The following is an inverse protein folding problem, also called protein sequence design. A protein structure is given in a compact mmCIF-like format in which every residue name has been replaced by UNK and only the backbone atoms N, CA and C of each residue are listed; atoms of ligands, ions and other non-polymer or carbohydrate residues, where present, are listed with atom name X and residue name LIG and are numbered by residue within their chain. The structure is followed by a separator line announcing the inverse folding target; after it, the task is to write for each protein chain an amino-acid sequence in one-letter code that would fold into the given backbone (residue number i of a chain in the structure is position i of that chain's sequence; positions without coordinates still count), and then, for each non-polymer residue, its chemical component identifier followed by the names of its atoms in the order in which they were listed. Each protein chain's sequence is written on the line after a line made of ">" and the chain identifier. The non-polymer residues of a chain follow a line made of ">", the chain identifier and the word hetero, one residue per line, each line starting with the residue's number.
data_IF_814599340973
#
_entry.id   IF_814599340973
#
_cell.length_a   1.000
_cell.length_b   1.000
_cell.length_c   1.000
_cell.angle_alpha   90.00
_cell.angle_beta   90.00
_cell.angle_gamma   90.00
#
_symmetry.space_group_name_H-M   'P 1'
#
loop_
_entity.id
_entity.type
_entity.pdbx_description
1 polymer ?
#
# COMPACT_ATOMS: atom_id res chain seq x y z
N UNK A 1 24.34 22.60 -2.72
CA UNK A 1 22.91 22.87 -2.41
C UNK A 1 22.21 21.55 -1.50
N UNK A 2 21.48 22.58 -0.55
CA UNK A 2 20.53 21.24 0.02
C UNK A 2 19.54 21.34 -0.29
N UNK A 3 19.16 20.03 -0.27
CA UNK A 3 18.31 19.44 -0.89
C UNK A 3 16.83 20.29 0.30
N UNK A 4 16.05 20.48 -0.43
CA UNK A 4 14.80 20.76 0.77
C UNK A 4 13.75 19.84 1.15
N UNK A 5 13.55 19.57 2.30
CA UNK A 5 12.94 18.88 2.81
C UNK A 5 11.50 18.72 2.38
N UNK A 6 11.43 20.05 2.07
CA UNK A 6 9.82 20.27 2.30
C UNK A 6 8.49 19.73 0.85
N UNK A 7 8.91 18.83 0.53
CA UNK A 7 8.34 18.18 -0.71
C UNK A 7 7.30 17.19 -0.17
N UNK A 8 8.11 16.62 0.74
CA UNK A 8 7.75 14.96 1.62
C UNK A 8 6.32 15.14 2.47
N UNK A 9 5.05 14.42 2.29
CA UNK A 9 4.40 14.49 3.33
C UNK A 9 4.74 14.25 4.68
N UNK A 10 4.16 15.02 5.58
CA UNK A 10 4.78 14.59 7.69
C UNK A 10 4.87 13.66 8.09
N UNK A 11 3.63 12.83 7.17
CA UNK A 11 3.46 11.23 7.67
C UNK A 11 4.63 10.48 7.03
N UNK A 12 4.87 10.87 6.33
CA UNK A 12 6.11 10.18 5.76
C UNK A 12 7.72 9.87 6.58
N UNK A 13 7.71 11.47 6.68
CA UNK A 13 9.17 11.70 7.54
C UNK A 13 9.54 11.33 9.15
N UNK A 14 7.74 11.04 9.59
CA UNK A 14 7.89 10.50 10.56
C UNK A 14 7.57 9.75 11.33
N UNK A 15 7.14 8.65 9.77
CA UNK A 15 7.06 6.86 9.84
C UNK A 15 8.67 6.85 9.57
N UNK A 16 9.41 6.96 8.72
CA UNK A 16 10.85 6.70 8.58
C UNK A 16 11.76 6.62 10.26
N UNK A 17 11.75 8.21 10.63
CA UNK A 17 12.27 8.74 11.84
C UNK A 17 12.09 7.82 12.83
N UNK A 18 10.60 6.50 13.21
CA UNK A 18 10.29 5.86 14.29
C UNK A 18 11.05 4.44 13.97
N UNK A 19 11.50 4.47 12.46
CA UNK A 19 11.92 3.03 12.19
C UNK A 19 13.02 2.48 12.86
N UNK A 20 13.60 1.69 13.53
CA UNK A 20 14.67 1.22 14.56
C UNK A 20 14.78 -0.21 13.89
N UNK A 21 15.78 -0.48 13.28
CA UNK A 21 16.04 -2.17 12.50
C UNK A 21 15.25 -2.76 12.35
N UNK A 22 15.53 -4.00 11.71
CA UNK A 22 14.12 -5.04 11.06
C UNK A 22 14.98 -6.18 11.06
N UNK A 23 14.57 -7.04 11.43
CA UNK A 23 14.85 -8.76 11.54
C UNK A 23 14.22 -9.13 10.24
N UNK A 24 15.10 -9.06 8.72
CA UNK A 24 14.24 -10.11 7.92
C UNK A 24 14.14 -11.55 7.82
N UNK A 25 14.37 -12.12 9.20
CA UNK A 25 13.63 -13.27 8.95
C UNK A 25 12.38 -13.59 9.57
N UNK A 26 11.87 -11.99 10.01
CA UNK A 26 10.69 -11.88 10.25
C UNK A 26 9.49 -11.67 8.99
N UNK A 27 10.52 -11.57 7.67
CA UNK A 27 9.55 -10.68 6.64
C UNK A 27 7.99 -11.57 6.71
N UNK A 28 7.57 -11.03 5.93
CA UNK A 28 6.29 -11.46 5.57
C UNK A 28 5.00 -12.20 6.35
N UNK A 29 5.89 -12.10 8.12
CA UNK A 29 4.99 -12.93 8.81
C UNK A 29 4.10 -11.79 9.45
N UNK A 30 2.94 -12.22 9.77
CA UNK A 30 1.71 -11.94 9.96
C UNK A 30 1.71 -10.98 11.42
N UNK A 31 2.69 -11.99 12.36
CA UNK A 31 2.80 -11.59 13.82
C UNK A 31 4.15 -10.66 13.71
N UNK A 32 4.64 -10.24 12.52
CA UNK A 32 6.24 -9.44 13.13
C UNK A 32 6.10 -8.56 13.85
N UNK A 33 7.16 -8.76 15.00
CA UNK A 33 7.53 -7.54 16.17
C UNK A 33 7.99 -6.70 15.75
N UNK A 34 8.00 -6.27 14.77
CA UNK A 34 8.67 -4.81 13.97
C UNK A 34 7.55 -3.92 13.26
N UNK A 35 6.12 -4.20 13.73
CA UNK A 35 5.11 -3.19 13.15
C UNK A 35 4.84 -1.99 13.33
N UNK A 36 5.47 -1.89 14.78
CA UNK A 36 4.57 -0.58 15.58
C UNK A 36 4.99 0.70 14.98
N UNK A 37 5.86 1.18 14.15
CA UNK A 37 6.33 2.19 13.48
C UNK A 37 5.19 2.03 12.41
N UNK A 38 4.18 1.38 11.87
CA UNK A 38 3.47 1.50 10.63
C UNK A 38 2.24 2.14 11.35
N UNK A 39 1.84 3.37 11.09
CA UNK A 39 0.90 4.13 11.45
C UNK A 39 -0.57 3.88 10.92
N UNK A 40 -1.77 4.25 11.06
CA UNK A 40 -2.98 4.21 10.64
C UNK A 40 -2.62 5.16 8.96
N UNK A 41 -2.27 6.27 9.13
CA UNK A 41 -1.78 7.25 8.28
C UNK A 41 -1.11 6.75 6.96
N UNK A 42 -0.18 6.10 7.18
CA UNK A 42 0.52 5.33 6.58
C UNK A 42 0.38 4.33 5.62
N UNK A 43 -0.57 3.56 6.38
CA UNK A 43 -1.21 2.63 5.55
C UNK A 43 -2.38 3.29 4.81
N UNK A 44 -3.04 4.13 5.08
CA UNK A 44 -4.08 4.77 4.21
C UNK A 44 -3.38 5.45 3.26
N UNK A 45 -2.32 5.78 3.42
CA UNK A 45 -1.60 6.48 2.67
C UNK A 45 -0.81 5.68 1.56
N UNK A 46 -0.22 4.77 1.85
CA UNK A 46 0.52 3.90 0.98
C UNK A 46 0.30 2.68 0.83
N UNK A 47 -0.70 2.07 1.31
CA UNK A 47 -1.64 0.43 0.93
C UNK A 47 -2.87 0.73 0.23
N UNK A 48 -3.16 -0.28 -0.70
CA UNK A 48 -4.63 -0.13 -1.37
C UNK A 48 -5.03 -1.23 -0.38
N UNK A 49 -6.13 -1.11 0.47
CA UNK A 49 -6.56 -2.33 1.26
C UNK A 49 -8.07 -2.01 1.36
N UNK A 50 -8.80 -3.07 2.14
CA UNK A 50 -10.44 -3.24 2.07
C UNK A 50 -11.35 -3.87 1.01
N UNK A 51 -12.39 -3.83 1.13
CA UNK A 51 -13.49 -4.26 0.16
C UNK A 51 -12.99 -3.98 -1.27
N UNK A 52 -13.59 -4.48 -2.26
CA UNK A 52 -13.41 -4.30 -3.49
C UNK A 52 -13.39 -2.96 -4.19
N UNK A 53 -14.89 -2.23 -3.86
CA UNK A 53 -14.89 -0.87 -3.90
C UNK A 53 -14.09 0.35 -3.14
N UNK A 54 -13.18 0.03 -2.07
CA UNK A 54 -12.44 1.00 -1.77
C UNK A 54 -11.23 0.83 -2.44
N UNK A 55 -10.89 -0.36 -2.95
CA UNK A 55 -9.53 -0.55 -3.99
C UNK A 55 -9.97 0.45 -5.36
N UNK A 56 -11.50 0.13 -5.73
CA UNK A 56 -11.91 1.01 -7.05
C UNK A 56 -11.73 2.53 -7.03
N UNK A 57 -11.89 2.98 -5.71
CA UNK A 57 -12.04 4.69 -5.51
C UNK A 57 -10.60 4.48 -5.25
N UNK A 58 -9.53 4.04 -4.89
CA UNK A 58 -8.58 4.51 -4.67
C UNK A 58 -7.29 4.11 -5.98
N UNK A 59 -8.00 3.69 -6.44
CA UNK A 59 -7.01 3.23 -7.96
C UNK A 59 -8.07 4.02 -9.01
N UNK A 60 -8.98 4.51 -9.37
CA UNK A 60 -9.03 6.16 -9.94
C UNK A 60 -8.87 7.09 -9.40
N UNK A 61 -8.27 7.42 -8.01
CA UNK A 61 -7.49 8.76 -7.85
C UNK A 61 -6.39 8.39 -8.25
N UNK A 62 -5.61 7.75 -8.00
CA UNK A 62 -4.47 7.53 -8.53
C UNK A 62 -4.11 7.13 -10.24
N UNK A 63 -5.24 6.52 -10.82
CA UNK A 63 -5.16 6.75 -12.17
C UNK A 63 -5.64 8.48 -12.64
N UNK A 64 -6.24 9.12 -12.38
CA UNK A 64 -6.17 10.70 -12.38
C UNK A 64 -5.02 11.29 -11.75
N UNK A 65 -4.26 10.17 -10.89
CA UNK A 65 -2.39 11.45 -10.93
C UNK A 65 -1.72 11.11 -11.75
N UNK A 66 -2.31 10.66 -12.78
CA UNK A 66 -1.17 9.48 -13.66
C UNK A 66 -0.82 8.29 -13.84
N UNK A 67 -1.33 7.52 -12.93
CA UNK A 67 -0.56 6.09 -12.15
C UNK A 67 -1.03 5.46 -13.69
N UNK A 68 -0.73 4.70 -14.55
CA UNK A 68 -1.15 3.38 -15.82
C UNK A 68 -0.80 1.88 -15.64
N UNK A 69 -0.54 1.50 -14.13
CA UNK A 69 0.00 0.31 -14.11
C UNK A 69 0.30 0.13 -12.38
N UNK A 70 -0.89 -1.02 -11.96
CA UNK A 70 -0.83 -0.96 -10.49
C UNK A 70 -0.20 -2.88 -10.13
N UNK A 71 0.70 -3.23 -9.38
CA UNK A 71 0.71 -4.01 -9.52
C UNK A 71 0.02 -5.12 -8.06
N UNK A 72 -0.71 -6.13 -7.85
CA UNK A 72 -1.25 -6.54 -6.93
C UNK A 72 -0.19 -7.27 -5.91
N UNK A 73 0.38 -7.04 -4.55
CA UNK A 73 1.19 -7.69 -3.85
C UNK A 73 0.61 -8.33 -3.54
N UNK A 74 1.01 -10.17 -3.61
CA UNK A 74 0.48 -11.67 -3.29
C UNK A 74 1.85 -11.80 -2.55
N UNK A 75 1.57 -12.12 -1.41
CA UNK A 75 2.34 -12.34 -0.11
C UNK A 75 2.01 -12.58 1.24
N UNK A 76 0.30 -13.15 1.48
CA UNK A 76 -0.35 -13.24 2.25
C UNK A 76 -0.96 -14.54 2.62
N UNK A 77 -0.89 -15.59 1.63
CA UNK A 77 -1.53 -16.58 1.47
C UNK A 77 -2.86 -16.73 1.42
N UNK A 78 -3.52 -16.20 0.72
CA UNK A 78 -5.06 -15.83 -0.05
C UNK A 78 -4.80 -15.62 -1.11
N UNK A 79 -3.50 -15.73 -1.92
CA UNK A 79 -2.97 -15.46 -3.74
C UNK A 79 -4.19 -15.81 -4.41
N UNK A 80 -4.60 -16.80 -4.67
CA UNK A 80 -5.70 -17.46 -5.52
C UNK A 80 -6.95 -16.62 -5.30
N UNK A 81 -7.26 -16.48 -4.26
CA UNK A 81 -9.17 -15.61 -3.90
C UNK A 81 -8.51 -14.17 -4.07
N UNK A 82 -7.78 -13.49 -3.69
CA UNK A 82 -7.00 -12.36 -4.37
C UNK A 82 -7.41 -11.64 -5.42
N UNK A 83 -6.89 -12.82 -6.31
CA UNK A 83 -6.18 -12.99 -7.70
C UNK A 83 -7.66 -12.50 -8.67
N UNK A 84 -9.23 -13.81 -8.41
CA UNK A 84 -10.32 -14.05 -8.34
C UNK A 84 -11.01 -12.76 -8.06
N UNK A 85 -10.94 -11.76 -6.82
CA UNK A 85 -11.62 -10.74 -6.56
C UNK A 85 -11.47 -10.22 -7.47
N UNK A 86 -9.97 -9.25 -7.87
CA UNK A 86 -9.47 -8.46 -8.45
C UNK A 86 -9.89 -8.75 -10.06
N UNK A 87 -10.12 -10.22 -10.30
CA UNK A 87 -10.50 -10.24 -11.84
C UNK A 87 -12.47 -9.95 -11.96
N UNK A 88 -13.09 -10.97 -11.06
CA UNK A 88 -14.33 -10.52 -10.85
C UNK A 88 -14.43 -9.04 -10.57
N UNK A 89 -14.65 -8.04 -9.70
CA UNK A 89 -14.63 -7.21 -9.05
C UNK A 89 -14.24 -5.80 -9.17
N UNK A 90 -12.97 -5.80 -9.44
CA UNK A 90 -12.00 -4.57 -9.58
C UNK A 90 -11.65 -3.99 -11.08
N UNK A 91 -10.67 -4.73 -11.80
CA UNK A 91 -10.16 -4.89 -13.28
C UNK A 91 -11.18 -4.44 -13.84
N UNK A 92 -12.45 -5.33 -14.33
CA UNK A 92 -13.50 -4.77 -14.99
C UNK A 92 -14.09 -3.09 -14.68
N UNK A 93 -14.16 -2.75 -14.01
CA UNK A 93 -14.47 -1.46 -12.83
C UNK A 93 -13.11 -0.16 -14.12
N UNK A 94 -12.06 -0.72 -14.64
CA UNK A 94 -10.98 0.09 -15.72
C UNK A 94 -11.32 -0.68 -17.09
N UNK A 95 -11.93 -1.54 -17.69
CA UNK A 95 -12.01 -1.90 -18.93
C UNK A 95 -12.84 -0.73 -19.73
N UNK A 96 -12.22 0.12 -20.66
CA UNK A 96 -12.78 0.87 -21.24
C UNK A 96 -13.26 -0.20 -22.96
#
# INVERSE_FOLDING_TARGET
>A
MARTAGWLPKSLTDYIEKRKGYDYSKHGQSDNPYLDFITPEIVESFCVLGQPEDHVSKLQKLQEAGMTHFNIYLDNGDEENIIAQYGEHVIPRFRG
#
